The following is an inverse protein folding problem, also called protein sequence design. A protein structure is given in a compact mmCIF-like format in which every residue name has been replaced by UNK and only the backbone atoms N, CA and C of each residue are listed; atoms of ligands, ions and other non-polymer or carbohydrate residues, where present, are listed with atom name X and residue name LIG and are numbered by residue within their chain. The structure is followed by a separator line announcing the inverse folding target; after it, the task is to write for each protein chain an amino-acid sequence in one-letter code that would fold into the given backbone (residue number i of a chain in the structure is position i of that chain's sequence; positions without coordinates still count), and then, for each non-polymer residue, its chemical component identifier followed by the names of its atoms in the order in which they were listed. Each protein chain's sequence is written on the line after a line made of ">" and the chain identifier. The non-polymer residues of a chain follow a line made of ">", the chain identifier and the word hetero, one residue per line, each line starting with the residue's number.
data_IF_091054486906
#
_entry.id   IF_091054486906
#
_cell.length_a   1.000
_cell.length_b   1.000
_cell.length_c   1.000
_cell.angle_alpha   90.00
_cell.angle_beta   90.00
_cell.angle_gamma   90.00
#
_symmetry.space_group_name_H-M   'P 1'
#
loop_
_entity.id
_entity.type
_entity.pdbx_description
1 polymer ?
#
# COMPACT_ATOMS: atom_id res chain seq x y z
N UNK A 1 -0.18 37.63 4.83
CA UNK A 1 0.60 36.86 4.43
C UNK A 1 0.41 35.84 3.37
N UNK A 2 1.96 35.85 2.70
CA UNK A 2 2.50 34.99 1.77
C UNK A 2 1.36 33.82 1.12
N UNK A 3 0.71 34.17 0.21
CA UNK A 3 0.04 32.94 -0.19
C UNK A 3 1.43 31.69 -1.00
N UNK A 4 1.39 30.53 -0.22
CA UNK A 4 2.09 29.59 -0.85
C UNK A 4 1.77 29.04 -2.28
N UNK A 5 1.92 29.61 -3.64
CA UNK A 5 0.98 29.15 -4.49
C UNK A 5 1.00 27.55 -4.43
N UNK A 6 -0.30 26.92 -4.62
CA UNK A 6 -0.56 25.26 -4.59
C UNK A 6 0.66 24.74 -5.73
N UNK A 7 0.92 24.00 -5.21
CA UNK A 7 2.11 23.05 -6.29
C UNK A 7 1.19 22.43 -7.05
N UNK A 8 1.20 22.08 -8.50
CA UNK A 8 0.57 22.32 -9.86
C UNK A 8 -0.13 20.56 -9.53
N UNK A 9 1.15 19.88 -9.14
CA UNK A 9 0.37 18.76 -8.90
C UNK A 9 -0.59 18.17 -7.44
N UNK A 10 -1.16 18.76 -6.94
CA UNK A 10 -1.70 19.14 -5.59
C UNK A 10 -3.67 18.71 -6.75
N UNK A 11 -3.38 19.50 -7.52
CA UNK A 11 -4.97 19.61 -8.06
C UNK A 11 -5.20 18.04 -9.39
N UNK A 12 -4.47 17.79 -9.66
CA UNK A 12 -4.25 16.09 -10.27
C UNK A 12 -4.13 15.65 -9.55
N UNK A 13 -3.77 15.63 -8.14
CA UNK A 13 -3.91 14.40 -7.14
C UNK A 13 -5.33 14.53 -6.66
N UNK A 14 -5.83 15.79 -6.49
CA UNK A 14 -7.68 15.80 -6.08
C UNK A 14 -8.22 15.00 -7.25
N UNK A 15 -7.77 15.36 -8.66
CA UNK A 15 -9.00 15.21 -9.78
C UNK A 15 -8.68 14.03 -9.44
N UNK A 16 -7.37 12.84 -9.43
CA UNK A 16 -7.85 11.18 -9.17
C UNK A 16 -7.94 10.51 -7.34
N UNK A 17 -8.06 11.30 -6.86
CA UNK A 17 -9.05 10.66 -5.69
C UNK A 17 -10.16 10.57 -6.00
N UNK A 18 -10.93 11.66 -6.10
CA UNK A 18 -12.30 12.27 -7.05
C UNK A 18 -12.43 11.12 -7.45
N UNK A 19 -12.08 11.18 -8.90
CA UNK A 19 -12.00 9.69 -9.54
C UNK A 19 -12.15 8.53 -9.00
N UNK A 20 -11.48 8.02 -8.26
CA UNK A 20 -11.14 6.48 -7.08
C UNK A 20 -12.62 6.67 -6.45
N UNK A 21 -12.91 7.82 -5.99
CA UNK A 21 -14.13 7.94 -5.12
C UNK A 21 -15.67 7.99 -5.66
N UNK A 22 -15.36 8.40 -7.10
CA UNK A 22 -16.38 7.85 -8.09
C UNK A 22 -16.59 6.69 -8.18
N UNK A 23 -15.83 6.10 -8.65
CA UNK A 23 -15.58 4.69 -9.08
C UNK A 23 -16.32 3.38 -8.26
N UNK A 24 -15.88 3.86 -6.86
CA UNK A 24 -16.56 3.27 -5.57
C UNK A 24 -17.88 3.37 -5.17
N UNK A 25 -18.42 4.62 -5.61
CA UNK A 25 -19.64 5.22 -5.40
C UNK A 25 -20.14 4.51 -6.41
N UNK A 26 -19.88 4.60 -7.75
CA UNK A 26 -20.83 3.49 -8.66
C UNK A 26 -20.80 2.42 -8.35
N UNK A 27 -19.74 1.45 -8.67
CA UNK A 27 -19.40 0.04 -7.57
C UNK A 27 -20.84 0.04 -6.09
N UNK A 28 -20.62 0.74 -5.14
CA UNK A 28 -21.88 1.00 -4.68
C UNK A 28 -23.14 0.98 -4.76
N UNK A 29 -23.58 1.95 -5.27
CA UNK A 29 -25.03 1.93 -6.42
C UNK A 29 -25.53 0.92 -6.99
N UNK A 30 -24.54 0.47 -7.91
CA UNK A 30 -24.95 -0.31 -8.90
C UNK A 30 -25.15 -1.83 -8.01
N UNK A 31 -24.30 -2.00 -6.68
CA UNK A 31 -24.31 -3.21 -6.29
C UNK A 31 -23.68 -4.10 -7.37
N UNK A 32 -22.42 -3.75 -7.76
CA UNK A 32 -21.65 -4.52 -8.74
C UNK A 32 -20.34 -4.74 -7.83
N UNK A 33 -20.12 -6.15 -7.76
CA UNK A 33 -19.16 -6.56 -6.87
C UNK A 33 -19.45 -7.04 -5.36
N UNK A 34 -20.53 -6.86 -4.78
CA UNK A 34 -21.19 -7.96 -3.40
C UNK A 34 -20.06 -7.14 -2.44
N UNK A 35 -19.78 -7.48 -1.75
CA UNK A 35 -18.33 -7.45 -0.58
C UNK A 35 -17.78 -6.30 -1.31
N UNK A 36 -17.11 -6.74 -2.60
CA UNK A 36 -16.06 -5.82 -3.07
C UNK A 36 -16.12 -4.52 -3.61
N UNK A 37 -17.50 -4.10 -3.71
CA UNK A 37 -18.29 -2.68 -3.74
C UNK A 37 -18.06 -1.84 -2.73
N UNK A 38 -18.12 -2.58 -1.24
CA UNK A 38 -18.03 -1.80 0.34
C UNK A 38 -16.48 -1.83 0.28
N UNK A 39 -15.53 -2.50 -0.52
CA UNK A 39 -14.37 -2.60 0.04
C UNK A 39 -14.05 -1.17 -0.88
N UNK A 40 -14.05 -1.64 -2.61
CA UNK A 40 -13.98 0.19 -3.48
C UNK A 40 -14.37 1.44 -2.70
N UNK A 41 -15.49 1.23 -2.25
CA UNK A 41 -15.78 2.92 -1.49
C UNK A 41 -15.10 3.11 -0.34
N UNK A 42 -14.99 1.91 0.29
CA UNK A 42 -13.99 1.93 1.91
C UNK A 42 -12.73 2.95 1.11
N UNK A 43 -11.77 2.29 0.62
CA UNK A 43 -10.74 2.48 -0.47
C UNK A 43 -10.97 3.91 -0.91
N UNK A 44 -11.95 4.28 -1.57
CA UNK A 44 -11.82 5.41 -2.39
C UNK A 44 -12.30 6.84 -1.08
N UNK A 45 -13.33 6.61 -0.26
CA UNK A 45 -13.31 7.55 0.99
C UNK A 45 -12.09 7.76 1.57
N UNK A 46 -11.33 6.60 1.58
CA UNK A 46 -9.94 6.89 2.71
C UNK A 46 -9.00 7.33 1.88
N UNK A 47 -9.03 7.43 0.74
CA UNK A 47 -8.14 8.21 -0.38
C UNK A 47 -8.43 10.09 -0.40
N UNK A 48 -9.82 10.30 -0.14
CA UNK A 48 -10.49 11.21 -0.15
C UNK A 48 -10.38 12.39 1.58
N UNK A 49 -10.23 11.53 2.28
CA UNK A 49 -9.92 11.60 3.68
C UNK A 49 -8.26 12.08 3.43
N UNK A 50 -7.50 11.57 2.84
CA UNK A 50 -5.91 11.58 3.21
C UNK A 50 -5.51 12.64 2.00
N UNK A 51 -6.46 13.05 1.11
CA UNK A 51 -5.96 14.45 0.00
C UNK A 51 -6.73 15.63 0.94
N UNK A 52 -8.09 15.28 1.69
CA UNK A 52 -8.79 16.63 2.38
C UNK A 52 -7.52 17.25 3.49
N UNK A 53 -7.25 15.59 4.24
CA UNK A 53 -6.17 16.52 5.25
C UNK A 53 -4.63 17.13 4.63
N UNK A 54 -4.08 16.27 3.77
CA UNK A 54 -3.35 17.28 2.85
C UNK A 54 -3.54 18.59 2.33
N UNK A 55 -4.63 18.83 1.89
CA UNK A 55 -5.23 20.54 1.23
C UNK A 55 -5.24 21.17 2.46
N UNK A 56 -5.13 20.92 3.75
CA UNK A 56 -5.47 22.03 5.02
C UNK A 56 -3.99 22.31 5.09
N UNK A 57 -3.42 21.75 4.78
CA UNK A 57 -1.98 22.78 4.58
C UNK A 57 -1.66 23.32 3.86
N UNK A 58 -2.48 23.47 2.52
CA UNK A 58 -1.87 24.24 1.60
C UNK A 58 -3.54 25.02 0.84
N UNK A 59 -4.34 26.03 2.17
CA UNK A 59 -5.20 26.81 1.66
C UNK A 59 -5.76 26.94 0.30
N UNK A 60 -6.69 27.07 0.03
CA UNK A 60 -7.07 27.32 -2.00
C UNK A 60 -7.06 29.43 -1.59
N UNK A 61 -6.42 29.79 -3.27
CA UNK A 61 -6.03 31.22 -2.77
C UNK A 61 -7.63 31.33 -2.92
N UNK A 62 -7.42 33.10 -2.15
CA UNK A 62 -8.46 33.49 -1.81
C UNK A 62 -9.21 34.19 -3.26
N UNK A 63 -10.38 34.35 -3.24
CA UNK A 63 -10.83 34.22 -4.70
C UNK A 63 -10.33 36.05 -5.15
N UNK A 64 -10.21 35.93 -6.58
CA UNK A 64 -10.22 37.54 -7.04
C UNK A 64 -10.82 38.48 -6.30
N UNK A 65 -10.54 39.59 -5.55
CA UNK A 65 -11.34 40.73 -5.63
C UNK A 65 -11.88 41.34 -6.23
N UNK A 66 -13.11 40.97 -6.70
CA UNK A 66 -13.72 41.42 -8.01
C UNK A 66 -14.04 42.93 -8.39
N UNK A 67 -14.46 43.42 -6.70
CA UNK A 67 -14.93 44.43 -6.28
C UNK A 67 -13.79 46.07 -6.69
N UNK A 68 -12.70 45.31 -7.27
CA UNK A 68 -11.61 46.03 -7.38
C UNK A 68 -11.59 46.55 -8.96
N UNK A 69 -11.93 45.29 -9.61
CA UNK A 69 -12.47 45.39 -11.19
C UNK A 69 -13.66 45.58 -11.57
N UNK A 70 -14.60 45.24 -10.98
CA UNK A 70 -16.03 46.01 -11.36
C UNK A 70 -16.63 46.63 -10.49
N UNK A 71 -16.36 48.06 -10.22
CA UNK A 71 -16.96 48.81 -9.22
C UNK A 71 -18.96 48.69 -8.94
N UNK A 72 -19.45 48.31 -10.31
CA UNK A 72 -20.40 48.26 -10.30
C UNK A 72 -20.88 47.02 -9.83
N UNK A 73 -20.69 45.78 -9.16
CA UNK A 73 -21.02 44.81 -8.43
C UNK A 73 -21.06 45.62 -7.15
N UNK A 74 -20.62 46.31 -6.64
CA UNK A 74 -20.90 46.87 -4.73
C UNK A 74 -21.71 46.90 -5.04
N UNK A 75 -22.23 46.97 -3.71
CA UNK A 75 -23.79 47.46 -3.36
C UNK A 75 -24.02 48.25 -3.36
N UNK A 76 -23.48 49.80 -2.85
CA UNK A 76 -23.32 51.15 -2.60
C UNK A 76 -23.16 51.47 -4.42
N UNK A 77 -23.14 50.72 -5.33
CA UNK A 77 -22.48 52.00 -6.55
C UNK A 77 -24.03 52.34 -6.95
N UNK A 78 -24.16 54.18 -6.99
CA UNK A 78 -24.74 55.14 -7.46
C UNK A 78 -23.84 56.06 -8.92
N UNK A 79 -24.19 55.28 -10.00
CA UNK A 79 -23.66 56.19 -11.03
C UNK A 79 -24.73 55.83 -12.61
N UNK A 80 -25.39 56.94 -12.88
CA UNK A 80 -25.69 57.12 -14.24
C UNK A 80 -24.72 56.44 -15.32
N UNK A 81 -25.80 55.97 -16.42
CA UNK A 81 -25.30 55.12 -17.61
C UNK A 81 -24.85 56.29 -18.90
N UNK A 82 -23.55 56.07 -19.42
CA UNK A 82 -23.29 57.01 -20.30
C UNK A 82 -23.85 56.90 -22.01
N UNK A 83 -24.46 57.82 -22.20
CA UNK A 83 -25.05 57.94 -23.41
C UNK A 83 -24.04 58.21 -24.93
N UNK A 84 -23.81 57.05 -25.68
CA UNK A 84 -22.93 57.11 -26.79
C UNK A 84 -22.80 58.55 -27.78
N UNK A 85 -21.54 59.43 -27.36
CA UNK A 85 -21.47 60.24 -28.49
C UNK A 85 -20.65 60.43 -30.05
N UNK A 86 -21.33 60.43 -30.85
CA UNK A 86 -20.72 60.72 -31.80
C UNK A 86 -20.28 62.05 -32.08
N UNK A 87 -19.34 61.90 -33.46
CA UNK A 87 -18.07 62.46 -33.80
C UNK A 87 -18.72 62.81 -35.15
N UNK A 88 -18.95 64.07 -35.62
CA UNK A 88 -18.81 64.39 -36.80
C UNK A 88 -17.38 64.51 -37.45
N UNK A 89 -17.44 64.32 -38.79
CA UNK A 89 -15.84 64.79 -39.79
C UNK A 89 -15.53 65.99 -40.49
N UNK A 90 -15.29 66.86 -40.74
CA UNK A 90 -14.87 67.62 -41.35
C UNK A 90 -14.03 67.91 -42.77
N UNK A 91 -14.14 68.51 -43.61
CA UNK A 91 -13.68 68.07 -45.16
C UNK A 91 -12.35 69.19 -45.63
N UNK A 92 -12.22 68.40 -46.46
CA UNK A 92 -10.53 69.23 -47.27
C UNK A 92 -10.58 70.10 -47.72
N UNK A 93 -9.22 71.02 -47.54
CA UNK A 93 -8.97 72.55 -48.01
C UNK A 93 -7.89 71.58 -49.00
N UNK A 94 -7.98 72.16 -50.39
CA UNK A 94 -6.87 72.07 -51.13
C UNK A 94 -6.48 73.37 -51.49
N UNK A 95 -4.71 73.57 -51.11
CA UNK A 95 -4.10 74.95 -50.84
C UNK A 95 -2.54 74.45 -51.69
N UNK A 96 -2.35 74.78 -53.29
CA UNK A 96 -1.15 75.29 -53.13
C UNK A 96 0.23 75.03 -53.00
N UNK A 97 0.55 73.97 -52.32
CA UNK A 97 1.74 73.54 -51.81
C UNK A 97 2.68 72.73 -52.81
N UNK A 98 2.05 71.75 -53.70
CA UNK A 98 2.61 71.77 -54.75
C UNK A 98 3.84 72.42 -55.94
N UNK A 99 3.81 73.63 -56.31
CA UNK A 99 4.64 75.18 -56.47
C UNK A 99 5.90 75.61 -56.22
N UNK A 100 6.15 75.30 -54.72
CA UNK A 100 7.19 75.28 -53.84
C UNK A 100 7.71 74.42 -53.88
N UNK A 101 7.44 73.12 -53.37
CA UNK A 101 7.93 71.61 -53.87
C UNK A 101 8.68 71.74 -54.97
N UNK A 102 8.13 71.95 -55.81
CA UNK A 102 8.74 71.92 -57.43
C UNK A 102 9.44 72.52 -57.59
N UNK A 103 9.66 73.71 -57.20
CA UNK A 103 10.81 74.74 -57.25
C UNK A 103 11.83 74.23 -56.41
N UNK A 104 11.77 73.69 -55.09
CA UNK A 104 12.54 72.87 -54.30
C UNK A 104 13.22 71.84 -55.15
N UNK A 105 12.56 71.05 -55.49
CA UNK A 105 13.20 69.62 -56.38
C UNK A 105 13.78 70.25 -57.42
N UNK A 106 13.43 71.31 -58.24
CA UNK A 106 14.75 71.36 -59.55
C UNK A 106 15.89 72.29 -58.84
N UNK A 107 15.72 73.06 -57.41
CA UNK A 107 17.05 73.08 -57.09
C UNK A 107 18.02 72.89 -56.18
N UNK A 108 17.24 71.69 -56.27
CA UNK A 108 18.15 70.44 -55.22
C UNK A 108 18.64 69.17 -56.20
N UNK A 109 18.40 69.75 -57.40
CA UNK A 109 19.54 68.69 -58.35
C UNK A 109 18.38 67.69 -58.23
N UNK A 110 17.30 67.46 -57.82
CA UNK A 110 16.35 66.12 -57.60
C UNK A 110 15.79 65.68 -58.68
N UNK A 111 16.38 65.34 -60.09
CA UNK A 111 16.85 64.51 -61.11
C UNK A 111 15.83 63.39 -61.48
N UNK A 112 14.86 63.03 -62.49
CA UNK A 112 14.47 61.18 -62.17
C UNK A 112 15.71 60.73 -62.19
N UNK A 113 17.08 60.44 -62.76
CA UNK A 113 17.71 59.83 -62.07
C UNK A 113 18.50 59.81 -60.40
N UNK A 114 18.40 60.60 -59.49
CA UNK A 114 18.67 60.45 -58.08
C UNK A 114 17.50 60.17 -57.47
N UNK A 115 15.57 59.92 -58.00
CA UNK A 115 15.22 59.90 -57.64
C UNK A 115 15.13 57.48 -57.71
N UNK A 116 15.62 57.72 -59.03
CA UNK A 116 15.45 56.37 -59.59
C UNK A 116 16.95 55.46 -59.01
N UNK A 117 17.79 56.02 -58.72
CA UNK A 117 18.89 55.22 -57.78
C UNK A 117 18.64 55.40 -56.46
N UNK A 118 17.80 55.92 -56.04
CA UNK A 118 17.65 55.89 -54.65
C UNK A 118 15.88 55.03 -54.34
N UNK A 119 15.04 54.55 -55.51
CA UNK A 119 14.40 54.05 -55.37
C UNK A 119 15.15 52.50 -55.35
N UNK A 120 16.03 52.28 -56.36
CA UNK A 120 16.74 51.28 -56.79
C UNK A 120 17.56 50.65 -55.38
N UNK A 121 17.84 52.07 -54.81
CA UNK A 121 18.54 52.07 -53.42
C UNK A 121 17.91 50.81 -52.22
N UNK A 122 16.91 51.64 -52.04
CA UNK A 122 16.16 51.24 -50.91
C UNK A 122 15.20 50.08 -51.30
N UNK A 123 14.57 49.47 -52.53
CA UNK A 123 15.01 48.22 -52.95
C UNK A 123 15.37 47.01 -52.43
N UNK A 124 16.90 47.33 -53.30
CA UNK A 124 18.20 46.59 -52.62
C UNK A 124 17.96 46.43 -51.21
N UNK A 125 18.24 47.61 -50.59
CA UNK A 125 18.21 47.52 -49.07
C UNK A 125 17.35 46.78 -48.75
N UNK A 126 15.86 46.64 -49.16
CA UNK A 126 14.92 45.68 -48.52
C UNK A 126 14.72 44.81 -48.88
N UNK A 127 15.50 44.02 -50.09
CA UNK A 127 15.78 42.31 -50.28
C UNK A 127 17.23 42.06 -49.46
N UNK A 128 18.12 43.04 -48.86
CA UNK A 128 19.01 42.67 -48.19
C UNK A 128 18.22 42.46 -46.96
N UNK A 129 17.40 43.35 -46.53
CA UNK A 129 16.99 43.28 -44.97
C UNK A 129 16.42 41.54 -44.87
N UNK A 130 14.94 41.63 -46.12
CA UNK A 130 14.46 40.33 -46.27
C UNK A 130 15.43 38.81 -45.88
N UNK A 131 16.43 39.32 -46.84
CA UNK A 131 17.47 38.39 -46.80
C UNK A 131 18.20 37.96 -45.20
N UNK A 132 18.22 39.01 -44.76
CA UNK A 132 18.82 38.85 -43.25
C UNK A 132 17.53 38.20 -41.60
N UNK A 133 16.82 38.79 -42.41
CA UNK A 133 15.40 38.07 -41.77
C UNK A 133 15.42 36.81 -42.13
N UNK A 134 15.31 36.43 -43.45
CA UNK A 134 15.50 34.50 -43.59
C UNK A 134 16.72 33.82 -43.10
N UNK A 135 17.30 34.29 -42.98
CA UNK A 135 18.89 33.91 -42.42
C UNK A 135 18.31 33.67 -41.02
N UNK A 136 18.13 34.63 -40.28
CA UNK A 136 17.52 34.46 -38.94
C UNK A 136 16.87 33.79 -38.42
N UNK A 137 15.45 33.55 -39.07
CA UNK A 137 14.43 32.32 -39.25
C UNK A 137 15.57 30.92 -39.27
N UNK A 138 16.03 31.18 -40.21
CA UNK A 138 16.82 29.82 -40.52
C UNK A 138 17.55 29.26 -39.51
N UNK A 139 18.25 30.22 -38.76
CA UNK A 139 19.40 30.11 -37.55
C UNK A 139 18.64 29.44 -36.55
N UNK A 140 17.02 30.03 -36.29
CA UNK A 140 16.48 29.94 -34.86
C UNK A 140 15.78 28.12 -35.56
N UNK A 141 15.39 28.20 -36.42
CA UNK A 141 15.12 27.01 -36.92
C UNK A 141 16.48 25.86 -36.43
N UNK A 142 17.20 25.97 -36.68
CA UNK A 142 18.81 24.94 -36.69
C UNK A 142 18.66 24.96 -35.40
N UNK A 143 18.69 26.09 -34.25
CA UNK A 143 19.37 25.67 -32.93
C UNK A 143 18.18 25.09 -32.25
N UNK A 144 16.37 25.35 -32.80
CA UNK A 144 15.88 24.20 -32.39
C UNK A 144 15.95 22.81 -33.03
N UNK A 145 16.23 22.54 -34.18
CA UNK A 145 16.27 21.27 -34.76
C UNK A 145 17.52 20.32 -33.68
N UNK A 146 18.61 21.53 -34.21
CA UNK A 146 19.65 20.62 -32.89
C UNK A 146 19.74 20.43 -31.30
N UNK A 147 18.39 20.95 -30.58
CA UNK A 147 17.86 20.49 -29.36
C UNK A 147 16.96 19.67 -29.47
N UNK A 148 16.28 19.47 -30.43
CA UNK A 148 15.38 18.25 -30.58
C UNK A 148 16.35 16.92 -30.83
N UNK A 149 17.51 17.29 -31.68
CA UNK A 149 18.13 15.71 -32.05
C UNK A 149 19.15 15.92 -30.90
N UNK A 150 19.53 16.55 -29.77
CA UNK A 150 20.06 16.61 -28.37
C UNK A 150 18.82 15.47 -27.76
N UNK A 151 17.83 16.28 -27.79
CA UNK A 151 16.94 15.54 -26.67
C UNK A 151 16.21 13.83 -27.05
N UNK A 152 16.72 14.31 -28.93
CA UNK A 152 16.36 12.57 -29.43
C UNK A 152 17.20 11.54 -28.80
N UNK A 153 18.86 12.06 -28.83
CA UNK A 153 20.17 11.42 -28.11
C UNK A 153 19.47 10.67 -27.03
N UNK A 154 19.39 11.84 -25.80
CA UNK A 154 19.17 11.71 -25.06
C UNK A 154 17.97 10.66 -24.45
N UNK A 155 17.18 10.69 -25.33
CA UNK A 155 15.61 9.65 -25.19
C UNK A 155 16.28 8.49 -25.66
N UNK A 156 17.25 8.06 -26.88
CA UNK A 156 17.82 6.74 -27.53
C UNK A 156 18.86 6.49 -25.99
N UNK A 157 19.49 6.90 -25.43
CA UNK A 157 20.14 6.83 -24.34
C UNK A 157 19.33 5.83 -23.14
N UNK A 158 18.13 6.59 -22.40
CA UNK A 158 17.65 6.15 -21.47
C UNK A 158 16.64 4.98 -22.40
N UNK A 159 16.23 5.00 -23.56
CA UNK A 159 15.89 3.90 -23.99
C UNK A 159 16.85 2.49 -23.99
N UNK A 160 18.21 2.90 -23.93
CA UNK A 160 18.72 2.07 -23.85
C UNK A 160 19.02 1.05 -22.75
N UNK A 161 19.45 2.16 -21.63
CA UNK A 161 19.41 1.66 -19.86
C UNK A 161 18.06 1.31 -19.47
N UNK A 162 16.84 1.43 -20.30
CA UNK A 162 15.84 0.73 -19.94
C UNK A 162 15.58 -0.97 -21.01
N UNK A 163 15.82 -0.94 -21.89
CA UNK A 163 15.96 -2.36 -22.40
C UNK A 163 16.94 -3.38 -21.52
N UNK A 164 18.27 -2.41 -21.55
CA UNK A 164 19.09 -3.39 -20.42
C UNK A 164 18.62 -4.01 -19.45
N UNK A 165 17.81 -2.87 -18.06
CA UNK A 165 17.30 -3.59 -17.57
C UNK A 165 16.03 -4.23 -17.68
N UNK A 166 15.48 -3.87 -18.61
CA UNK A 166 13.98 -5.32 -19.36
C UNK A 166 14.59 -6.37 -19.88
N UNK A 167 15.84 -6.42 -20.15
CA UNK A 167 16.87 -7.75 -20.46
C UNK A 167 17.23 -8.31 -19.12
N UNK A 168 18.21 -7.57 -18.27
CA UNK A 168 18.42 -7.94 -16.60
C UNK A 168 17.17 -9.25 -15.96
N UNK A 169 15.61 -8.20 -15.95
CA UNK A 169 14.43 -8.45 -15.06
C UNK A 169 14.47 -9.33 -16.21
N UNK A 170 14.26 -10.02 -17.53
CA UNK A 170 14.18 -11.50 -17.99
C UNK A 170 14.67 -12.17 -17.73
N UNK A 171 15.94 -12.04 -17.72
CA UNK A 171 17.07 -13.29 -17.03
C UNK A 171 16.69 -13.53 -15.72
N UNK A 172 16.41 -12.68 -14.31
CA UNK A 172 15.92 -12.86 -13.02
C UNK A 172 14.92 -13.97 -13.27
N UNK A 173 13.93 -13.41 -14.19
CA UNK A 173 12.31 -14.44 -14.18
C UNK A 173 12.62 -15.40 -14.89
N UNK A 174 13.43 -15.90 -15.86
CA UNK A 174 14.03 -17.14 -16.26
C UNK A 174 15.37 -18.04 -15.30
N UNK A 175 16.03 -17.05 -14.50
CA UNK A 175 16.61 -17.73 -13.03
C UNK A 175 15.16 -18.13 -11.80
N UNK A 176 14.26 -17.35 -11.94
CA UNK A 176 13.26 -17.57 -10.99
C UNK A 176 12.68 -18.86 -11.42
N UNK A 177 12.56 -19.48 -12.42
CA UNK A 177 12.33 -20.75 -12.58
C UNK A 177 13.06 -22.03 -11.92
N UNK A 178 14.23 -21.47 -11.53
CA UNK A 178 15.06 -22.46 -10.67
C UNK A 178 14.60 -22.36 -9.10
N UNK A 179 13.99 -21.21 -9.02
CA UNK A 179 13.77 -20.91 -7.75
C UNK A 179 11.99 -21.23 -7.90
N UNK A 180 11.44 -21.59 -8.46
CA UNK A 180 10.23 -22.11 -8.37
C UNK A 180 10.17 -24.30 -8.07
N UNK A 181 11.54 -24.73 -8.54
CA UNK A 181 11.90 -25.82 -8.16
C UNK A 181 11.96 -26.25 -6.72
N UNK A 182 13.20 -24.93 -6.07
CA UNK A 182 13.19 -25.09 -5.15
C UNK A 182 12.39 -24.88 -3.89
N UNK A 183 11.37 -23.70 -4.36
CA UNK A 183 10.73 -23.74 -3.70
C UNK A 183 8.92 -25.26 -3.67
N UNK A 184 8.91 -25.51 -4.66
CA UNK A 184 8.44 -26.79 -5.18
C UNK A 184 8.73 -28.07 -3.90
N UNK A 185 10.02 -28.25 -3.96
CA UNK A 185 11.03 -29.42 -3.05
C UNK A 185 10.82 -28.85 -1.67
N UNK A 186 10.28 -27.81 -1.02
CA UNK A 186 10.20 -27.15 0.34
C UNK A 186 8.49 -27.49 0.46
N UNK A 187 7.84 -27.06 -0.57
CA UNK A 187 6.62 -27.70 -0.28
C UNK A 187 6.29 -28.77 -0.35
N UNK A 188 7.05 -29.47 -0.88
CA UNK A 188 6.97 -30.50 -0.94
C UNK A 188 7.82 -31.84 0.76
N UNK A 189 8.61 -31.14 1.18
CA UNK A 189 9.41 -31.72 2.46
C UNK A 189 8.31 -31.18 3.71
N UNK A 190 7.54 -30.19 3.26
CA UNK A 190 7.08 -29.81 4.17
C UNK A 190 5.24 -30.67 4.31
N UNK A 191 4.72 -30.87 3.06
CA UNK A 191 4.20 -31.94 2.99
C UNK A 191 3.98 -33.53 3.52
N UNK A 192 5.16 -34.08 3.09
CA UNK A 192 5.89 -34.81 4.18
C UNK A 192 5.87 -34.70 5.43
N UNK A 193 6.69 -33.52 6.12
CA UNK A 193 6.25 -33.30 7.68
C UNK A 193 5.26 -33.14 8.25
N UNK A 194 4.28 -32.59 7.48
CA UNK A 194 2.50 -32.76 7.67
C UNK A 194 2.06 -34.23 7.78
N UNK A 195 2.32 -34.91 6.90
CA UNK A 195 1.95 -36.36 6.89
C UNK A 195 2.55 -36.95 8.07
N UNK A 196 3.32 -36.91 8.49
CA UNK A 196 4.60 -37.47 9.17
C UNK A 196 3.59 -37.49 10.69
N UNK A 197 3.61 -35.82 10.72
CA UNK A 197 3.57 -35.16 12.19
C UNK A 197 1.81 -35.87 12.33
N UNK A 198 0.90 -35.71 11.11
CA UNK A 198 -0.29 -36.49 11.48
C UNK A 198 0.02 -38.01 11.91
N UNK A 199 0.45 -39.01 11.05
CA UNK A 199 0.86 -40.29 11.52
C UNK A 199 1.84 -40.26 13.32
N UNK A 200 2.52 -39.53 13.58
CA UNK A 200 2.77 -39.67 14.91
C UNK A 200 1.30 -38.98 15.75
N UNK A 201 0.55 -37.90 15.41
CA UNK A 201 -0.27 -37.97 16.57
C UNK A 201 -1.32 -39.09 16.37
N UNK A 202 -1.76 -39.83 15.56
CA UNK A 202 -2.57 -40.76 15.47
C UNK A 202 -1.72 -41.69 16.29
N UNK A 203 -0.30 -42.36 16.54
CA UNK A 203 0.23 -43.14 17.08
C UNK A 203 -0.06 -42.65 18.66
N UNK A 204 0.50 -41.60 18.89
CA UNK A 204 0.44 -40.87 20.37
C UNK A 204 -1.18 -40.88 21.23
N UNK A 205 -2.20 -40.70 19.80
CA UNK A 205 -3.53 -41.48 20.76
C UNK A 205 -3.93 -42.42 20.56
N UNK A 206 -2.66 -43.69 20.23
CA UNK A 206 -3.07 -44.85 20.35
C UNK A 206 -2.31 -45.21 21.40
N UNK A 207 -1.15 -44.66 21.73
CA UNK A 207 -0.54 -44.90 22.79
C UNK A 207 -0.57 -44.45 23.95
N UNK A 208 -1.80 -43.42 24.04
CA UNK A 208 -2.41 -42.62 25.16
C UNK A 208 -3.73 -43.82 25.71
N UNK A 209 -4.19 -44.30 24.43
CA UNK A 209 -5.54 -45.12 24.82
C UNK A 209 -5.00 -46.52 25.12
N UNK A 210 -4.24 -47.05 24.87
CA UNK A 210 -3.15 -48.22 25.25
C UNK A 210 -2.42 -47.42 26.80
N UNK A 211 -2.05 -46.84 27.06
CA UNK A 211 -1.41 -46.48 28.49
C UNK A 211 -2.77 -46.38 29.37
N UNK A 212 -3.64 -45.42 29.01
CA UNK A 212 -5.14 -45.70 29.97
C UNK A 212 -5.85 -47.06 30.42
N UNK A 213 -5.65 -47.94 29.22
CA UNK A 213 -6.26 -49.40 29.16
C UNK A 213 -5.77 -50.39 30.31
N UNK A 214 -3.82 -49.82 30.38
CA UNK A 214 -2.60 -50.11 31.12
C UNK A 214 -2.93 -49.75 32.50
N UNK A 215 -3.51 -48.33 32.78
CA UNK A 215 -3.72 -47.63 33.78
C UNK A 215 -5.00 -48.33 34.60
N UNK A 216 -5.76 -48.52 33.82
CA UNK A 216 -7.12 -48.66 34.67
C UNK A 216 -6.92 -50.39 35.14
N UNK A 217 -6.10 -51.43 34.14
CA UNK A 217 -5.99 -52.46 34.66
C UNK A 217 -4.99 -52.67 36.01
N UNK A 218 -4.22 -51.72 36.02
CA UNK A 218 -3.01 -51.62 37.21
C UNK A 218 -3.97 -51.14 38.76
N UNK A 219 -4.96 -50.04 38.28
CA UNK A 219 -5.79 -49.90 39.22
C UNK A 219 -6.82 -50.65 39.72
N UNK A 220 -7.31 -51.67 39.01
CA UNK A 220 -7.98 -52.65 39.11
C UNK A 220 -7.49 -54.41 39.99
N UNK A 221 -5.76 -53.93 39.42
CA UNK A 221 -5.00 -55.01 40.32
C UNK A 221 -4.83 -54.47 41.67
N UNK A 222 -4.50 -53.21 42.00
CA UNK A 222 -3.89 -52.80 43.22
C UNK A 222 -5.23 -52.76 44.37
N UNK A 223 -6.37 -52.48 43.61
CA UNK A 223 -7.66 -52.93 44.18
C UNK A 223 -7.92 -54.52 44.55
N UNK A 224 -7.47 -54.82 43.87
CA UNK A 224 -7.72 -56.61 44.46
C UNK A 224 -6.17 -57.11 45.07
N UNK A 225 -5.05 -56.15 44.65
CA UNK A 225 -4.34 -56.62 45.93
C UNK A 225 -4.70 -56.07 47.35
N UNK A 226 -4.98 -55.01 47.62
CA UNK A 226 -5.54 -54.60 48.70
C UNK A 226 -6.58 -55.24 49.54
N UNK A 227 -7.72 -55.70 49.27
CA UNK A 227 -8.81 -56.49 49.01
C UNK A 227 -8.07 -57.74 49.78
N UNK A 228 -7.03 -58.62 49.22
CA UNK A 228 -6.58 -59.84 49.76
C UNK A 228 -5.34 -59.68 50.72
N UNK A 229 -4.56 -58.29 50.66
CA UNK A 229 -4.00 -57.67 51.98
C UNK A 229 -4.97 -57.78 52.98
N UNK A 230 -6.14 -57.10 52.71
CA UNK A 230 -6.98 -56.79 53.82
C UNK A 230 -7.52 -58.54 54.71
N UNK A 231 -8.02 -59.46 53.35
CA UNK A 231 -8.27 -60.74 54.28
C UNK A 231 -7.15 -61.38 54.53
N UNK A 232 -5.65 -61.32 54.20
CA UNK A 232 -4.52 -61.86 54.99
C UNK A 232 -4.57 -61.47 56.12
N UNK A 233 -5.03 -60.28 56.04
CA UNK A 233 -4.40 -59.27 57.78
C UNK A 233 -6.05 -59.79 58.81
N UNK A 234 -6.94 -60.52 58.47
CA UNK A 234 -7.77 -60.92 58.70
C UNK A 234 -7.81 -62.21 59.17
N UNK A 235 -6.93 -63.04 58.57
CA UNK A 235 -6.63 -64.38 58.83
C UNK A 235 -5.32 -64.60 59.53
N UNK A 236 -4.66 -63.42 59.52
CA UNK A 236 -3.42 -63.22 60.60
C UNK A 236 -4.03 -63.33 62.16
N UNK A 237 -5.45 -62.45 61.99
CA UNK A 237 -6.23 -62.47 63.48
C UNK A 237 -6.44 -63.67 63.80
N UNK A 238 -7.54 -63.91 63.10
CA UNK A 238 -8.13 -65.79 63.64
C UNK A 238 -6.93 -66.62 63.59
N UNK A 239 -5.99 -66.35 62.96
CA UNK A 239 -4.85 -67.54 63.27
C UNK A 239 -4.19 -67.42 64.63
N UNK A 240 -4.31 -65.67 65.00
CA UNK A 240 -3.42 -65.39 66.20
C UNK A 240 -4.29 -66.10 67.45
N UNK A 241 -5.61 -66.01 67.17
CA UNK A 241 -6.69 -66.32 68.35
C UNK A 241 -6.96 -67.89 68.30
N UNK A 242 -6.35 -68.52 67.44
CA UNK A 242 -6.60 -69.87 67.50
C UNK A 242 -5.41 -70.73 68.43
N UNK A 243 -3.97 -69.80 67.65
CA UNK A 243 -3.05 -69.87 68.79
C UNK A 243 -2.91 -69.74 69.93
N UNK A 244 -3.28 -67.85 70.74
CA UNK A 244 -3.87 -68.12 72.04
C UNK A 244 -5.09 -69.61 72.45
N UNK A 245 -6.09 -69.78 71.75
CA UNK A 245 -6.88 -70.84 72.42
C UNK A 245 -5.92 -72.21 72.57
N UNK A 246 -5.46 -72.28 71.60
CA UNK A 246 -4.10 -73.78 71.64
C UNK A 246 -3.55 -73.86 72.41
N UNK A 247 -2.48 -72.74 72.85
CA UNK A 247 -1.82 -71.88 74.34
C UNK A 247 -2.32 -72.39 75.37
N UNK A 248 -3.88 -71.92 75.48
CA UNK A 248 -4.85 -72.18 76.94
C UNK A 248 -4.95 -73.89 76.41
N UNK A 249 -5.16 -74.13 75.90
CA UNK A 249 -5.32 -75.60 75.78
C UNK A 249 -4.43 -76.50 76.18
N UNK A 250 -3.10 -76.22 75.67
CA UNK A 250 -1.86 -76.91 76.14
C UNK A 250 -1.99 -76.73 77.65
N UNK A 251 -1.90 -75.43 77.98
CA UNK A 251 -1.84 -75.33 79.52
C UNK A 251 -2.42 -75.95 80.25
N UNK A 252 -3.43 -75.88 80.09
CA UNK A 252 -4.87 -76.98 80.60
C UNK A 252 -4.24 -78.14 80.28
N UNK A 253 -4.27 -78.75 79.53
CA UNK A 253 -3.87 -80.08 79.56
C UNK A 253 -2.04 -80.59 80.08
N UNK A 254 -1.50 -79.71 80.36
CA UNK A 254 -0.20 -80.07 81.08
C UNK A 254 -0.61 -79.47 82.49
N UNK A 255 -0.97 -78.72 82.86
CA UNK A 255 -1.90 -78.81 84.29
C UNK A 255 -2.51 -80.28 85.14
N UNK A 256 -3.54 -80.93 84.13
CA UNK A 256 -4.24 -82.04 84.18
C UNK A 256 -2.84 -82.77 84.37
N UNK A 257 -2.24 -82.88 83.48
CA UNK A 257 -0.97 -84.15 83.62
C UNK A 257 -0.23 -83.99 84.96
N UNK A 258 0.17 -82.96 85.29
CA UNK A 258 0.84 -82.40 86.55
C UNK A 258 0.28 -82.88 87.23
N UNK A 259 -1.08 -82.43 87.39
CA UNK A 259 -1.97 -82.63 88.69
C UNK A 259 -2.17 -84.33 88.95
N UNK A 260 -1.94 -85.49 87.68
CA UNK A 260 -2.09 -86.53 87.69
C UNK A 260 -0.67 -87.36 87.96
N UNK A 261 0.63 -86.29 87.31
CA UNK A 261 1.67 -86.89 88.13
C UNK A 261 2.20 -86.83 89.62
N UNK A 262 1.25 -85.60 90.08
CA UNK A 262 1.88 -84.97 92.22
C UNK A 262 0.76 -86.28 92.25
N UNK A 263 -0.55 -86.59 91.97
CA UNK A 263 -1.32 -87.48 92.58
C UNK A 263 -0.30 -89.42 92.32
N UNK A 264 0.14 -89.44 91.29
CA UNK A 264 0.91 -90.79 91.32
C UNK A 264 1.75 -90.62 92.20
N UNK A 265 2.65 -89.52 92.41
CA UNK A 265 3.92 -89.55 93.54
C UNK A 265 3.78 -89.06 94.28
N UNK A 266 2.43 -89.02 95.08
CA UNK A 266 2.22 -89.26 96.27
C UNK A 266 2.65 -90.09 96.97
N UNK A 267 3.46 -90.39 98.11
CA UNK A 267 3.61 -90.76 98.86
C UNK A 267 2.31 -92.06 99.87
N UNK A 268 2.36 -92.76 99.34
CA UNK A 268 1.46 -93.74 100.42
C UNK A 268 1.49 -93.88 101.97
N UNK A 269 1.07 -92.94 102.59
CA UNK A 269 1.37 -93.32 103.82
C UNK A 269 -0.10 -94.04 104.48
#
# INVERSE_FOLDING_TARGET
>A
MASKKQPGWLHVAISWGASIVIIGALFKILHIGGIFGNIAIGVGLGVEAFLFFLTGFFPPEPEPAWDKVYPELREDFKGDLPTATIRPAAAPVSTGNTAALDKMLSDAKIGPDLIESLGTGLRTFGDKVAAISNVADASTATNEFTGKVKTASAGFDNLSVAFDNATKNLKAMGESNVESKAYHEQVNNLAKNLSALNAVYELELQDSSAHLKSMNKFYSNLSLTMQNFNESMEDSKQFKEEVNKLAKNLSSLNAIYGNMLSAMNSPRV
#
